data_IF_294821284195
#
_entry.id   IF_294821284195
#
_cell.length_a   1.000
_cell.length_b   1.000
_cell.length_c   1.000
_cell.angle_alpha   90.00
_cell.angle_beta   90.00
_cell.angle_gamma   90.00
#
_symmetry.space_group_name_H-M   'P 1'
#
loop_
_entity.id
_entity.type
_entity.pdbx_description
1 polymer ?
#
# COMPACT_ATOMS: atom_id res chain seq x y z
N UNK A 1 -8.94 -11.01 -0.44
CA UNK A 1 -9.14 -10.51 0.66
C UNK A 1 -8.17 -9.31 0.68
N UNK A 2 -8.47 -8.61 -0.04
CA UNK A 2 -7.98 -6.92 0.00
C UNK A 2 -7.75 -6.73 1.30
N UNK A 3 -5.89 -6.37 1.80
CA UNK A 3 -5.86 -6.06 3.22
C UNK A 3 -6.00 -4.33 3.04
N UNK A 4 -7.11 -3.82 3.75
CA UNK A 4 -7.12 -1.94 3.75
C UNK A 4 -6.15 -2.01 4.81
N UNK A 5 -5.49 -0.62 4.98
CA UNK A 5 -4.45 -0.39 6.24
C UNK A 5 -5.19 0.89 6.22
N UNK A 6 -5.08 1.75 7.65
CA UNK A 6 -5.62 3.12 7.90
C UNK A 6 -5.06 3.08 8.86
N UNK A 7 -3.83 4.54 8.55
CA UNK A 7 -2.97 5.45 9.00
C UNK A 7 -3.15 6.90 9.21
N UNK A 8 -3.00 7.43 10.44
CA UNK A 8 -3.10 8.97 11.01
C UNK A 8 -2.19 9.32 10.06
N UNK A 9 -2.25 10.34 9.18
CA UNK A 9 -1.52 11.40 8.61
C UNK A 9 -1.34 12.88 9.79
N UNK A 10 -2.46 13.22 10.30
CA UNK A 10 -2.33 14.46 11.06
C UNK A 10 -3.56 14.36 12.08
N UNK A 11 -3.38 14.85 13.46
CA UNK A 11 -4.77 15.24 14.29
C UNK A 11 -4.39 16.74 14.31
N UNK A 12 -6.06 17.07 13.93
CA UNK A 12 -6.46 18.30 13.89
C UNK A 12 -6.17 19.11 15.25
N UNK A 13 -6.38 20.58 15.40
CA UNK A 13 -6.32 20.87 16.95
C UNK A 13 -8.42 21.01 17.11
N UNK A 14 -9.07 20.88 16.45
CA UNK A 14 -10.20 20.12 16.91
C UNK A 14 -10.22 19.08 17.10
N UNK A 15 -9.37 18.06 17.51
CA UNK A 15 -9.53 17.00 17.18
C UNK A 15 -10.03 16.07 16.39
N UNK A 16 -10.19 16.49 15.10
CA UNK A 16 -10.77 15.56 13.85
C UNK A 16 -9.06 14.85 13.58
N UNK A 17 -9.18 14.00 12.72
CA UNK A 17 -7.97 13.26 12.12
C UNK A 17 -7.86 13.25 10.52
N UNK A 18 -6.62 13.25 10.01
CA UNK A 18 -6.82 12.86 8.55
C UNK A 18 -6.21 11.57 8.80
N UNK A 19 -6.71 10.23 7.67
CA UNK A 19 -6.41 9.09 7.95
C UNK A 19 -6.02 8.89 6.36
N UNK A 20 -5.17 8.03 5.86
CA UNK A 20 -4.97 7.52 4.32
C UNK A 20 -5.21 6.01 4.58
N UNK A 21 -6.00 5.24 3.75
CA UNK A 21 -6.33 3.68 3.38
C UNK A 21 -5.27 3.58 2.63
N UNK A 22 -4.40 2.63 2.05
CA UNK A 22 -4.50 2.00 1.79
C UNK A 22 -4.63 0.50 1.13
N UNK A 23 -5.13 -0.04 -0.09
CA UNK A 23 -5.21 -0.80 -0.53
C UNK A 23 -4.68 -1.57 -1.60
N UNK A 24 -4.76 -2.89 -1.77
CA UNK A 24 -3.99 -3.64 -2.86
C UNK A 24 -5.18 -3.94 -3.62
N UNK A 25 -5.29 -3.84 -5.09
CA UNK A 25 -6.08 -4.23 -5.87
C UNK A 25 -6.37 -5.79 -6.17
N UNK A 26 -5.24 -6.29 -6.04
CA UNK A 26 -5.06 -7.62 -6.81
C UNK A 26 -4.17 -8.03 -8.15
N UNK A 27 -4.75 -6.59 -9.29
CA UNK A 27 -3.83 -6.38 -10.25
C UNK A 27 -2.61 -6.32 -10.28
N UNK A 28 -2.06 -5.50 -9.62
CA UNK A 28 -0.58 -5.45 -9.53
C UNK A 28 -0.71 -3.32 -9.34
N UNK A 29 -2.31 -3.13 -8.65
CA UNK A 29 -2.19 -1.88 -8.80
C UNK A 29 -2.89 -1.83 -7.60
N UNK A 30 -2.35 -0.27 -7.26
CA UNK A 30 -2.48 0.01 -5.46
C UNK A 30 -3.26 1.48 -5.58
N UNK A 31 -4.55 1.20 -4.48
CA UNK A 31 -5.38 2.42 -4.27
C UNK A 31 -5.49 3.09 -3.15
N UNK A 32 -4.85 4.65 -2.94
CA UNK A 32 -5.10 5.30 -1.47
C UNK A 32 -5.83 6.27 -1.84
N UNK A 33 -6.62 5.74 -0.64
CA UNK A 33 -8.22 7.07 -0.15
C UNK A 33 -7.40 8.07 0.74
N UNK A 34 -8.18 9.12 1.05
CA UNK A 34 -8.43 9.71 2.47
C UNK A 34 -9.33 10.01 2.93
N UNK A 35 -9.58 9.92 4.11
CA UNK A 35 -10.50 9.86 5.30
C UNK A 35 -10.15 10.85 6.14
N UNK A 36 -11.31 11.80 6.49
CA UNK A 36 -11.45 12.99 7.78
C UNK A 36 -12.42 11.87 8.76
N UNK A 37 -11.33 11.62 10.06
CA UNK A 37 -12.85 11.10 10.91
C UNK A 37 -12.80 12.45 12.02
N UNK A 38 -14.11 12.73 12.34
CA UNK A 38 -14.76 14.19 12.88
C UNK A 38 -15.41 13.54 13.88
N UNK A 39 -14.73 13.96 15.63
CA UNK A 39 -15.24 13.40 16.82
C UNK A 39 -16.64 13.74 16.50
N UNK A 40 -18.00 13.06 17.03
CA UNK A 40 -18.99 13.75 17.19
C UNK A 40 -19.88 13.45 18.66
N UNK A 41 -20.44 14.27 19.25
CA UNK A 41 -20.68 14.37 20.18
C UNK A 41 -21.80 12.60 21.06
N UNK A 42 -21.81 12.06 19.83
CA UNK A 42 -22.75 11.01 20.14
C UNK A 42 -22.10 9.58 19.90
N UNK A 43 -20.65 9.61 20.34
CA UNK A 43 -19.91 8.25 20.58
C UNK A 43 -19.82 7.76 18.96
N UNK A 44 -20.08 8.42 17.98
CA UNK A 44 -19.86 7.74 16.57
C UNK A 44 -18.96 8.50 16.22
N UNK A 45 -17.72 8.20 15.28
CA UNK A 45 -16.83 9.25 14.54
C UNK A 45 -17.51 9.19 12.87
N UNK A 46 -17.32 10.30 12.65
CA UNK A 46 -18.27 10.85 11.32
C UNK A 46 -16.48 10.29 10.33
N UNK A 47 -16.74 9.38 9.89
CA UNK A 47 -15.74 9.14 8.29
C UNK A 47 -16.12 10.07 7.26
N UNK A 48 -15.48 10.49 6.95
CA UNK A 48 -15.88 11.46 5.71
C UNK A 48 -14.73 11.09 4.91
N UNK A 49 -15.18 10.64 3.42
CA UNK A 49 -13.94 10.60 2.55
C UNK A 49 -13.71 12.09 1.71
N UNK A 50 -12.28 12.06 1.81
CA UNK A 50 -11.44 13.18 1.14
C UNK A 50 -11.25 13.83 0.21
N UNK A 51 -10.71 12.10 -0.40
CA UNK A 51 -10.46 11.56 -1.67
C UNK A 51 -11.11 11.08 -2.78
N UNK A 52 -11.03 10.76 -3.94
CA UNK A 52 -11.58 9.89 -4.97
C UNK A 52 -10.18 8.83 -4.80
N UNK A 53 -10.52 7.67 -5.20
CA UNK A 53 -9.69 6.59 -5.47
C UNK A 53 -8.25 6.90 -6.34
N UNK A 54 -6.78 7.29 -5.37
CA UNK A 54 -5.96 7.45 -5.93
C UNK A 54 -5.18 6.31 -6.36
N UNK A 55 -5.38 5.74 -7.95
CA UNK A 55 -4.49 4.71 -7.88
C UNK A 55 -3.35 4.88 -8.56
N UNK A 56 -2.29 3.97 -7.93
CA UNK A 56 -0.95 3.91 -8.50
C UNK A 56 -0.10 2.69 -9.16
N UNK A 57 0.66 2.67 -9.62
CA UNK A 57 1.32 1.07 -9.92
C UNK A 57 1.99 0.54 -8.48
N UNK A 58 2.51 1.56 -7.70
CA UNK A 58 3.13 0.92 -7.17
C UNK A 58 2.39 1.85 -5.02
N UNK A 59 2.70 1.28 -4.17
CA UNK A 59 1.95 1.18 -3.19
C UNK A 59 2.07 2.38 -2.41
N UNK A 60 4.02 2.55 -2.74
CA UNK A 60 4.61 4.30 -2.82
C UNK A 60 4.29 5.56 -3.33
N UNK A 61 4.17 5.40 -4.76
CA UNK A 61 3.07 6.23 -5.22
C UNK A 61 2.02 6.66 -5.40
N UNK A 62 1.02 5.70 -4.61
CA UNK A 62 -0.18 5.65 -4.46
C UNK A 62 -0.22 6.34 -2.97
N UNK A 63 0.73 6.45 -2.22
CA UNK A 63 0.93 7.08 -0.71
C UNK A 63 1.93 8.65 -1.19
N UNK A 64 2.43 8.69 -2.38
CA UNK A 64 2.77 10.21 -2.68
C UNK A 64 1.79 11.03 -3.41
N UNK A 65 0.55 10.15 -4.19
CA UNK A 65 -0.23 11.08 -4.34
C UNK A 65 -0.82 11.48 -3.12
N UNK A 66 -1.52 10.51 -2.43
CA UNK A 66 -2.12 10.91 -1.40
C UNK A 66 -1.49 12.20 -0.53
N UNK A 67 -0.63 11.80 -0.20
CA UNK A 67 0.12 13.45 1.22
C UNK A 67 -0.15 14.27 -0.05
N UNK A 68 0.73 14.82 -1.30
CA UNK A 68 0.29 15.85 -2.34
C UNK A 68 -0.73 16.14 -1.94
N UNK A 69 -1.58 15.51 -2.19
CA UNK A 69 -3.48 15.45 -2.31
C UNK A 69 -3.68 16.10 -1.16
N UNK A 70 -3.31 15.77 0.16
CA UNK A 70 -3.67 16.26 1.53
C UNK A 70 -3.31 17.13 1.93
N UNK A 71 -2.02 17.64 1.19
CA UNK A 71 -0.73 18.78 1.98
C UNK A 71 -1.86 20.19 0.85
N UNK A 72 -2.67 19.74 -0.28
CA UNK A 72 -2.94 20.79 -1.31
C UNK A 72 -4.43 20.63 -0.73
N UNK A 73 -5.32 20.57 -0.01
CA UNK A 73 -6.40 20.27 0.63
C UNK A 73 -6.25 20.84 2.11
N UNK A 74 -5.27 20.74 2.86
CA UNK A 74 -4.93 21.40 4.16
C UNK A 74 -3.46 22.14 4.06
N UNK A 75 -3.87 23.13 3.20
CA UNK A 75 -2.34 24.00 3.74
C UNK A 75 -1.61 24.38 4.63
N UNK A 76 -2.79 24.90 5.73
CA UNK A 76 -2.77 25.13 6.56
C UNK A 76 -1.94 24.11 8.04
N UNK A 77 -2.22 23.24 7.66
CA UNK A 77 -1.50 21.90 8.13
C UNK A 77 -1.02 20.94 7.68
N UNK A 78 -0.24 21.46 6.34
CA UNK A 78 0.83 21.18 5.12
C UNK A 78 1.98 20.50 6.03
N UNK A 79 2.74 21.29 7.03
CA UNK A 79 3.80 21.29 7.72
C UNK A 79 3.59 20.17 9.10
N UNK A 80 2.37 19.55 9.27
CA UNK A 80 2.11 18.52 10.28
C UNK A 80 2.01 17.33 9.38
N UNK A 81 1.40 17.25 8.22
CA UNK A 81 1.25 16.11 7.58
C UNK A 81 2.06 15.24 7.14
N UNK A 82 2.02 14.12 8.16
CA UNK A 82 3.38 13.11 8.11
C UNK A 82 3.88 12.89 6.74
N UNK A 83 5.06 13.03 6.23
CA UNK A 83 5.46 12.15 5.04
C UNK A 83 5.17 10.49 4.72
N UNK A 84 5.07 9.72 3.60
CA UNK A 84 5.38 8.57 3.28
C UNK A 84 6.53 7.84 4.15
N UNK A 85 6.69 6.97 3.53
CA UNK A 85 5.70 5.92 4.05
C UNK A 85 4.62 5.86 5.03
N UNK A 86 3.55 5.93 4.80
CA UNK A 86 2.40 5.44 6.09
C UNK A 86 2.20 3.90 6.37
N UNK A 87 2.65 3.03 5.14
CA UNK A 87 2.29 1.54 5.30
C UNK A 87 3.43 0.83 4.74
N UNK A 88 4.10 0.10 5.80
CA UNK A 88 5.17 -1.09 5.83
C UNK A 88 4.31 -2.23 5.70
N UNK A 89 4.14 -2.45 4.04
CA UNK A 89 3.70 -3.32 3.43
C UNK A 89 5.13 -4.75 3.88
N UNK A 90 4.92 -5.67 4.78
CA UNK A 90 5.54 -7.05 4.44
C UNK A 90 4.96 -7.55 3.64
N UNK A 91 5.15 -7.68 2.47
CA UNK A 91 4.73 -8.22 1.09
C UNK A 91 3.25 -9.32 1.50
N UNK A 92 2.65 -10.06 0.24
CA UNK A 92 2.58 -11.40 0.63
C UNK A 92 3.79 -12.48 1.08
N UNK A 93 3.71 -13.06 2.38
CA UNK A 93 4.85 -13.80 2.37
C UNK A 93 4.56 -14.83 1.09
N UNK A 94 4.79 -14.62 -0.37
CA UNK A 94 5.34 -15.35 -1.33
C UNK A 94 6.47 -16.22 -0.42
N UNK A 95 5.94 -17.58 -0.40
CA UNK A 95 6.99 -18.12 -0.05
C UNK A 95 7.97 -17.89 -1.21
N UNK A 96 9.13 -17.56 -1.17
CA UNK A 96 10.27 -18.13 -2.17
C UNK A 96 10.38 -19.25 -2.32
N UNK A 97 9.71 -19.54 -3.62
CA UNK A 97 9.78 -21.07 -4.22
C UNK A 97 11.30 -20.61 -4.05
N UNK A 98 11.91 -21.82 -3.99
CA UNK A 98 13.51 -21.53 -4.29
C UNK A 98 13.10 -22.40 -5.86
N UNK A 99 13.66 -21.37 -6.66
CA UNK A 99 14.18 -21.67 -8.19
C UNK A 99 15.66 -22.18 -8.13
N UNK A 100 15.23 -23.71 -7.87
CA UNK A 100 15.81 -24.68 -8.26
C UNK A 100 16.32 -24.81 -9.79
N UNK A 101 16.76 -23.77 -10.82
CA UNK A 101 17.23 -23.73 -11.52
C UNK A 101 18.68 -24.23 -11.46
N UNK A 102 19.58 -25.31 -11.68
CA UNK A 102 21.03 -25.59 -12.36
C UNK A 102 21.44 -26.49 -11.65
N UNK A 103 21.44 -27.65 -12.04
CA UNK A 103 22.75 -28.47 -11.85
C UNK A 103 22.58 -29.82 -12.95
N UNK A 104 22.92 -29.13 -13.94
CA UNK A 104 23.69 -30.22 -15.37
C UNK A 104 24.79 -30.82 -14.94
N UNK A 105 24.94 -31.60 -14.88
CA UNK A 105 26.62 -31.93 -15.93
C UNK A 105 25.65 -33.42 -16.60
N UNK A 106 25.91 -33.19 -17.89
CA UNK A 106 26.06 -34.05 -19.37
C UNK A 106 26.96 -35.14 -18.92
N UNK A 107 26.21 -36.58 -19.17
CA UNK A 107 27.24 -37.70 -19.89
C UNK A 107 26.97 -38.62 -20.72
N UNK A 108 26.54 -38.01 -22.17
CA UNK A 108 26.67 -39.10 -22.88
C UNK A 108 27.66 -39.96 -22.82
N UNK A 109 26.80 -41.46 -23.32
CA UNK A 109 27.67 -42.02 -23.78
C UNK A 109 26.60 -43.08 -24.55
N UNK A 110 26.39 -43.15 -25.92
CA UNK A 110 25.93 -43.48 -26.74
C UNK A 110 26.92 -44.80 -26.97
N UNK A 111 26.06 -46.25 -27.28
CA UNK A 111 27.06 -47.60 -27.55
C UNK A 111 25.81 -48.86 -27.35
N UNK A 112 24.95 -49.07 -28.10
CA UNK A 112 24.35 -50.04 -28.70
C UNK A 112 25.36 -50.40 -29.44
N UNK A 113 26.29 -51.69 -29.93
CA UNK A 113 25.01 -53.26 -30.60
C UNK A 113 25.42 -54.67 -30.11
N UNK A 114 24.43 -55.00 -30.88
CA UNK A 114 24.19 -56.14 -30.85
C UNK A 114 25.93 -57.66 -31.28
N UNK A 115 25.58 -58.55 -30.43
CA UNK A 115 25.70 -59.59 -30.92
C UNK A 115 24.56 -60.79 -30.37
#
# INVERSE_FOLDING_TARGET
>A
MGKMNVEPMVTFTDGSQLLVSTQYSGTGSFTCELYLSVPCKKEKLDLRVVSDHLEAPTCREAQDIAFRYAERQYPENASGIKAPPYLIWTGPNMPVEPENRGGRPERRQNGSPRA
#
